data_IF_727303057231
#
_entry.id   IF_727303057231
#
_cell.length_a   1.000
_cell.length_b   1.000
_cell.length_c   1.000
_cell.angle_alpha   90.00
_cell.angle_beta   90.00
_cell.angle_gamma   90.00
#
_symmetry.space_group_name_H-M   'P 1'
#
loop_
_entity.id
_entity.type
_entity.pdbx_description
1 polymer ?
#
# COMPACT_ATOMS: atom_id res chain seq x y z
N UNK A 1 -9.06 11.08 -34.56
CA UNK A 1 -10.25 11.85 -34.80
C UNK A 1 -10.17 13.40 -34.19
N UNK A 2 -9.77 13.48 -33.01
CA UNK A 2 -9.40 14.68 -32.08
C UNK A 2 -8.33 15.55 -32.45
N UNK A 3 -6.78 14.47 -32.65
CA UNK A 3 -5.87 14.75 -33.47
C UNK A 3 -6.64 15.89 -34.82
N UNK A 4 -7.13 15.52 -35.44
CA UNK A 4 -7.71 16.09 -36.52
C UNK A 4 -8.22 17.26 -36.95
N UNK A 5 -8.79 17.54 -35.72
CA UNK A 5 -9.75 19.02 -34.98
C UNK A 5 -8.61 19.62 -34.35
N UNK A 6 -7.06 19.56 -34.17
CA UNK A 6 -6.65 20.64 -33.59
C UNK A 6 -6.83 20.83 -31.92
N UNK A 7 -7.89 19.79 -30.98
CA UNK A 7 -8.62 20.12 -29.84
C UNK A 7 -7.33 20.05 -28.93
N UNK A 8 -6.41 19.27 -29.38
CA UNK A 8 -5.11 18.84 -28.24
C UNK A 8 -4.16 19.91 -28.08
N UNK A 9 -4.17 20.76 -28.79
CA UNK A 9 -3.32 22.15 -28.65
C UNK A 9 -3.63 23.19 -27.76
N UNK A 10 -2.95 23.57 -26.47
CA UNK A 10 -3.15 25.04 -25.70
C UNK A 10 -3.71 26.03 -26.07
N UNK A 11 -4.31 26.72 -25.88
CA UNK A 11 -4.40 28.26 -26.66
C UNK A 11 -3.32 28.85 -26.86
N UNK A 12 -2.20 28.35 -26.02
CA UNK A 12 -1.10 29.11 -26.15
C UNK A 12 0.19 28.30 -26.81
N UNK A 13 -0.73 27.36 -28.01
CA UNK A 13 -0.10 26.20 -28.70
C UNK A 13 1.31 25.75 -28.53
N UNK A 14 1.58 25.49 -26.87
CA UNK A 14 2.16 24.95 -26.61
C UNK A 14 1.23 23.05 -26.82
N UNK A 15 2.01 22.00 -27.04
CA UNK A 15 1.61 20.82 -26.90
C UNK A 15 1.49 20.45 -25.62
N UNK A 16 1.05 19.33 -25.39
CA UNK A 16 0.36 19.05 -23.66
C UNK A 16 2.12 18.76 -23.60
N UNK A 17 2.43 19.70 -22.19
CA UNK A 17 3.87 19.76 -21.33
C UNK A 17 4.00 18.34 -21.02
N UNK A 18 5.30 17.72 -21.74
CA UNK A 18 5.67 16.26 -21.38
C UNK A 18 5.88 16.10 -19.84
N UNK A 19 4.80 15.33 -19.13
CA UNK A 19 4.93 15.71 -17.46
C UNK A 19 6.28 14.62 -17.57
N UNK A 20 7.24 15.02 -17.08
CA UNK A 20 8.90 14.90 -16.85
C UNK A 20 8.30 13.82 -15.62
N UNK A 21 9.28 12.42 -16.00
CA UNK A 21 8.78 11.54 -15.29
C UNK A 21 8.93 11.51 -13.83
N UNK A 22 8.51 11.30 -13.10
CA UNK A 22 8.64 11.55 -11.49
C UNK A 22 9.05 10.36 -10.82
N UNK A 23 10.12 10.43 -10.65
CA UNK A 23 10.40 9.19 -9.81
C UNK A 23 11.21 9.25 -8.77
N UNK A 24 11.25 9.11 -7.19
CA UNK A 24 11.88 9.46 -6.50
C UNK A 24 13.56 8.93 -6.37
N UNK A 25 14.52 9.70 -5.98
CA UNK A 25 15.83 9.94 -6.29
C UNK A 25 16.25 8.38 -5.37
N UNK A 26 15.89 8.13 -3.94
CA UNK A 26 16.48 7.13 -3.32
C UNK A 26 15.31 5.87 -2.62
N UNK A 27 15.84 5.31 -2.18
CA UNK A 27 14.65 4.02 -1.56
C UNK A 27 14.39 4.60 -0.14
N UNK A 28 13.07 4.26 -0.10
CA UNK A 28 12.11 4.84 1.42
C UNK A 28 12.01 6.50 1.03
N UNK A 29 12.21 7.08 0.15
CA UNK A 29 12.23 8.31 -0.14
C UNK A 29 10.24 8.68 -0.42
N UNK A 30 9.90 7.78 -1.10
CA UNK A 30 8.23 7.56 -1.05
C UNK A 30 7.50 5.97 -1.35
N UNK A 31 6.97 5.96 -0.52
CA UNK A 31 5.88 4.84 -0.79
C UNK A 31 4.78 4.97 -1.45
N UNK A 32 4.17 4.41 -2.02
CA UNK A 32 2.61 4.85 -3.18
C UNK A 32 2.03 3.28 -2.87
N UNK A 33 1.13 4.10 -1.95
CA UNK A 33 0.15 2.76 -1.49
C UNK A 33 -1.43 2.84 -2.51
N UNK A 34 -1.83 1.51 -2.80
CA UNK A 34 -3.36 1.78 -3.33
C UNK A 34 -3.74 0.10 -2.75
N UNK A 35 -5.15 -0.19 -3.19
CA UNK A 35 -5.89 -1.12 -3.46
C UNK A 35 -6.39 -1.88 -4.39
N UNK A 36 -5.93 -3.22 -5.14
CA UNK A 36 -6.85 -3.93 -5.61
C UNK A 36 -7.71 -4.70 -5.78
N UNK A 37 -8.61 -4.59 -5.95
CA UNK A 37 -9.84 -5.76 -6.14
C UNK A 37 -9.31 -7.22 -6.80
N UNK A 38 -9.16 -8.08 -5.96
CA UNK A 38 -9.09 -9.63 -6.06
C UNK A 38 -10.21 -10.68 -6.54
N UNK A 39 -9.94 -12.08 -6.26
CA UNK A 39 -10.60 -12.88 -6.92
C UNK A 39 -11.48 -13.22 -5.25
N UNK A 40 -12.53 -14.06 -5.65
CA UNK A 40 -13.68 -14.56 -4.71
C UNK A 40 -13.00 -16.17 -4.26
N UNK A 41 -12.46 -16.14 -2.84
CA UNK A 41 -11.93 -16.81 -1.81
C UNK A 41 -13.06 -17.21 -1.19
N UNK A 42 -13.36 -18.51 -1.03
CA UNK A 42 -13.98 -18.94 -0.32
C UNK A 42 -15.34 -18.58 0.06
N UNK A 43 -15.88 -17.88 -1.31
CA UNK A 43 -17.26 -17.22 -1.43
C UNK A 43 -17.31 -15.88 -1.06
N UNK A 44 -16.14 -15.26 -0.50
CA UNK A 44 -16.04 -13.63 -0.27
C UNK A 44 -14.88 -12.99 -1.20
N UNK A 45 -15.18 -11.52 -1.59
CA UNK A 45 -14.39 -10.90 -2.31
C UNK A 45 -13.14 -10.59 -1.42
N UNK A 46 -12.09 -10.47 -2.20
CA UNK A 46 -10.47 -9.90 -1.43
C UNK A 46 -10.65 -8.79 -1.94
N UNK A 47 -9.22 -8.09 -1.56
CA UNK A 47 -8.67 -7.11 -1.90
C UNK A 47 -6.96 -7.38 -1.58
N UNK A 48 -6.35 -7.03 -2.20
CA UNK A 48 -5.03 -6.41 -2.18
C UNK A 48 -4.73 -4.94 -1.53
N UNK A 49 -4.21 -4.98 -0.55
CA UNK A 49 -3.47 -3.65 0.01
C UNK A 49 -2.19 -3.71 -0.45
N UNK A 50 -1.60 -2.87 -0.90
CA UNK A 50 -0.14 -2.99 -1.45
C UNK A 50 0.31 -1.60 -1.50
N UNK A 51 1.68 -1.62 -0.57
CA UNK A 51 2.46 -0.38 -0.87
C UNK A 51 3.59 -0.65 -2.05
N UNK A 52 4.36 0.08 -2.90
CA UNK A 52 5.58 -0.04 -3.59
C UNK A 52 6.31 1.28 -3.84
N UNK A 53 7.79 0.76 -3.37
CA UNK A 53 8.96 2.31 -3.27
C UNK A 53 9.13 2.65 -4.38
N UNK A 54 9.00 4.16 -4.79
CA UNK A 54 8.95 4.49 -5.72
C UNK A 54 9.88 4.79 -6.76
N UNK A 55 11.52 4.45 -6.09
CA UNK A 55 12.31 4.20 -6.29
C UNK A 55 12.41 2.97 -7.34
N UNK A 56 12.80 2.22 -6.45
CA UNK A 56 12.80 0.69 -6.55
C UNK A 56 12.20 0.07 -7.18
N UNK A 57 11.15 0.15 -6.99
CA UNK A 57 9.76 -0.86 -7.64
C UNK A 57 9.51 -1.70 -6.42
N UNK A 58 10.12 -1.96 -5.77
CA UNK A 58 10.28 -3.13 -4.98
C UNK A 58 8.88 -3.47 -4.14
N UNK A 59 7.91 -3.81 -4.15
CA UNK A 59 6.80 -4.34 -3.16
C UNK A 59 7.11 -4.43 -1.93
N UNK A 60 7.14 -3.42 -1.04
CA UNK A 60 7.60 -2.72 0.12
C UNK A 60 6.58 -3.34 1.36
N UNK A 61 5.08 -3.21 1.55
CA UNK A 61 4.38 -3.72 2.11
C UNK A 61 2.63 -4.36 1.20
N UNK A 62 2.35 -5.35 2.38
CA UNK A 62 1.18 -5.95 1.14
C UNK A 62 0.25 -6.87 2.06
N UNK A 63 -0.59 -7.13 1.87
CA UNK A 63 -1.66 -8.26 2.65
C UNK A 63 -2.98 -7.99 1.62
N UNK A 64 -3.17 -9.51 1.55
CA UNK A 64 -4.58 -9.46 1.41
C UNK A 64 -5.37 -9.92 2.15
N UNK A 65 -7.08 -9.43 1.96
CA UNK A 65 -8.16 -9.13 2.98
C UNK A 65 -9.29 -9.26 2.35
N UNK A 66 -10.73 -9.48 3.64
CA UNK A 66 -11.79 -9.26 3.09
C UNK A 66 -12.63 -8.19 3.05
N UNK A 67 -11.74 -7.00 3.17
CA UNK A 67 -12.21 -5.74 3.48
C UNK A 67 -12.03 -4.59 2.71
N UNK A 68 -11.95 -3.47 2.19
CA UNK A 68 -11.25 -2.58 1.95
C UNK A 68 -11.52 -1.14 2.70
N UNK A 69 -10.99 -1.30 3.99
CA UNK A 69 -10.69 -0.82 4.83
C UNK A 69 -9.51 0.18 5.11
N UNK A 70 -9.25 0.81 6.36
CA UNK A 70 -7.94 1.41 7.11
C UNK A 70 -7.24 0.26 8.01
N UNK A 71 -7.95 -0.58 8.54
CA UNK A 71 -7.56 -1.48 9.42
C UNK A 71 -6.26 -2.43 8.20
N UNK A 72 -6.99 -2.88 7.45
CA UNK A 72 -6.53 -3.76 6.08
C UNK A 72 -4.93 -3.17 5.53
N UNK A 73 -5.21 -1.50 5.15
CA UNK A 73 -4.39 -0.60 4.47
C UNK A 73 -2.99 -0.29 5.78
N UNK A 74 -3.59 -0.40 7.38
CA UNK A 74 -2.41 -0.01 8.27
C UNK A 74 -1.85 -0.96 8.72
N UNK A 75 -2.42 -2.61 8.35
CA UNK A 75 -1.40 -3.93 8.63
C UNK A 75 -0.76 -4.07 7.51
N UNK A 76 -1.18 -4.15 6.41
CA UNK A 76 -0.19 -3.97 4.89
C UNK A 76 1.12 -2.61 5.22
N UNK A 77 0.78 -1.36 6.05
CA UNK A 77 1.88 -0.76 5.99
C UNK A 77 2.87 -1.13 7.23
N UNK A 78 2.15 -1.75 8.48
CA UNK A 78 3.15 -1.88 9.46
C UNK A 78 3.70 -3.19 9.48
N UNK A 79 3.64 -4.15 7.96
CA UNK A 79 4.96 -5.02 7.83
C UNK A 79 5.11 -4.42 7.03
N UNK A 80 5.24 -3.96 5.92
CA UNK A 80 6.40 -3.06 5.04
C UNK A 80 7.40 -2.14 6.14
N UNK A 81 6.78 -1.44 7.03
CA UNK A 81 7.47 -0.90 7.88
C UNK A 81 8.85 -1.66 8.91
N UNK A 82 8.00 -2.76 9.32
CA UNK A 82 8.65 -3.83 9.83
C UNK A 82 10.09 -4.63 8.99
N UNK A 83 10.12 -4.64 7.91
CA UNK A 83 10.82 -5.42 6.91
C UNK A 83 11.83 -4.58 6.12
N UNK A 84 10.86 -3.20 5.54
CA UNK A 84 11.32 -2.75 4.76
C UNK A 84 12.18 -1.19 5.05
N UNK A 85 11.40 -0.89 6.19
CA UNK A 85 12.53 0.31 7.03
C UNK A 85 11.30 1.91 6.91
N UNK A 86 11.35 2.84 7.42
CA UNK A 86 10.75 4.06 7.05
C UNK A 86 10.31 4.84 6.07
N UNK A 87 9.87 4.94 5.18
CA UNK A 87 9.87 5.88 3.79
C UNK A 87 9.49 7.59 4.89
N UNK A 88 10.02 8.36 3.35
CA UNK A 88 9.73 10.24 3.89
C UNK A 88 8.27 9.76 4.08
N UNK A 89 7.97 9.58 2.80
CA UNK A 89 6.82 9.88 2.24
C UNK A 89 5.95 8.85 1.96
N UNK A 90 4.66 8.64 2.87
CA UNK A 90 3.20 7.49 1.89
C UNK A 90 2.53 8.33 1.09
N UNK A 91 2.45 7.88 -0.38
CA UNK A 91 1.29 8.76 -1.18
C UNK A 91 0.42 7.91 -0.92
N UNK A 92 -0.86 8.00 -1.33
CA UNK A 92 -2.26 7.40 -1.24
C UNK A 92 -3.10 8.06 -2.00
N UNK A 93 -4.59 7.05 -2.48
CA UNK A 93 -5.35 8.11 -3.40
C UNK A 93 -6.61 9.21 -2.32
N UNK A 94 -7.31 9.90 -2.52
CA UNK A 94 -8.26 10.43 -1.77
C UNK A 94 -9.14 10.04 -1.16
N UNK A 95 -9.46 8.59 -1.26
CA UNK A 95 -10.58 7.56 -1.17
C UNK A 95 -10.57 7.83 0.43
N UNK A 96 -11.78 7.97 0.83
CA UNK A 96 -12.01 8.35 2.41
C UNK A 96 -11.80 7.13 3.31
N UNK A 97 -11.81 5.93 2.44
CA UNK A 97 -11.60 4.58 3.38
C UNK A 97 -9.82 4.36 3.83
N UNK A 98 -9.31 5.71 3.14
CA UNK A 98 -7.49 5.51 3.44
C UNK A 98 -7.01 6.85 4.48
N UNK A 99 -7.99 7.59 4.62
CA UNK A 99 -7.70 8.34 5.59
C UNK A 99 -8.45 8.53 6.77
N UNK A 100 -7.94 8.35 7.88
CA UNK A 100 -8.49 7.94 9.64
C UNK A 100 -7.32 8.59 10.17
N UNK A 101 -7.85 8.84 11.74
CA UNK A 101 -6.82 10.16 12.81
C UNK A 101 -6.08 8.67 13.12
N UNK A 102 -6.53 7.43 12.99
CA UNK A 102 -5.04 6.22 13.71
C UNK A 102 -3.78 6.42 12.66
N UNK A 103 -4.26 6.62 11.45
CA UNK A 103 -3.39 6.35 10.15
C UNK A 103 -2.60 7.46 10.27
N UNK A 104 -2.90 8.96 10.26
CA UNK A 104 -2.20 9.94 10.81
C UNK A 104 -1.70 9.86 11.62
N UNK A 105 -2.17 9.52 12.73
CA UNK A 105 -1.34 9.27 13.99
C UNK A 105 0.01 8.67 13.71
N UNK A 106 -0.38 7.16 13.11
CA UNK A 106 0.57 6.31 13.15
C UNK A 106 2.08 6.83 12.41
N UNK A 107 1.30 7.50 11.61
CA UNK A 107 2.48 8.32 10.22
C UNK A 107 3.14 9.10 11.16
N UNK A 108 2.59 10.05 11.67
CA UNK A 108 3.32 11.29 12.91
C UNK A 108 3.90 10.70 13.63
N UNK A 109 3.60 9.46 14.35
CA UNK A 109 4.85 8.95 15.59
C UNK A 109 5.77 8.62 14.62
N UNK A 110 5.91 8.18 13.31
CA UNK A 110 7.03 8.03 12.82
C UNK A 110 7.67 8.56 12.10
N UNK A 111 6.99 9.78 11.83
CA UNK A 111 7.93 11.08 10.90
C UNK A 111 7.71 10.81 9.86
N UNK A 112 6.80 10.38 9.34
CA UNK A 112 6.36 9.96 7.92
C UNK A 112 5.37 11.25 7.20
N UNK A 113 5.75 11.87 6.54
CA UNK A 113 4.74 12.40 5.78
C UNK A 113 3.82 11.77 4.68
N UNK A 114 2.10 12.25 4.97
CA UNK A 114 1.12 11.66 3.86
C UNK A 114 1.24 12.66 3.12
N UNK A 115 0.87 12.54 1.84
CA UNK A 115 0.50 12.94 1.03
C UNK A 115 -0.03 12.19 -0.17
N UNK A 116 -1.36 12.82 -0.87
CA UNK A 116 -2.50 12.55 -1.51
C UNK A 116 -2.91 12.99 -3.04
N UNK A 117 -2.93 12.36 -4.06
CA UNK A 117 -3.00 12.27 -5.30
C UNK A 117 -3.82 14.00 -5.12
N UNK A 118 -3.53 14.57 -6.34
CA UNK A 118 -4.49 16.09 -6.59
C UNK A 118 -5.25 15.48 -7.84
N UNK A 119 -6.42 16.29 -7.20
CA UNK A 119 -7.85 15.82 -8.63
C UNK A 119 -7.44 16.16 -9.72
N UNK A 120 -7.44 15.18 -10.81
CA UNK A 120 -7.04 15.64 -11.98
C UNK A 120 -5.18 15.41 -12.56
N UNK A 121 -4.68 15.30 -11.35
CA UNK A 121 -3.49 14.86 -11.74
C UNK A 121 -2.79 13.22 -11.21
N UNK A 122 -3.21 12.02 -11.73
CA UNK A 122 -2.78 11.05 -11.55
C UNK A 122 -0.80 10.35 -11.51
N UNK A 123 -0.64 11.77 -11.28
CA UNK A 123 0.92 11.70 -11.76
C UNK A 123 1.39 11.15 -10.42
N UNK A 124 2.13 10.05 -10.45
CA UNK A 124 2.96 9.62 -8.85
C UNK A 124 2.00 7.53 -8.81
N UNK A 125 0.65 7.51 -9.73
CA UNK A 125 0.18 5.97 -9.38
C UNK A 125 0.43 5.57 -10.64
N UNK A 126 0.72 5.94 -11.77
CA UNK A 126 1.29 4.75 -12.71
C UNK A 126 1.95 3.44 -12.45
N UNK A 127 2.84 3.64 -11.57
CA UNK A 127 3.71 2.65 -11.09
C UNK A 127 2.94 1.23 -9.63
N UNK A 128 2.22 1.78 -9.44
CA UNK A 128 1.36 1.03 -8.76
C UNK A 128 0.30 0.37 -9.17
N UNK A 129 -0.14 0.94 -10.49
CA UNK A 129 -1.48 0.40 -11.46
C UNK A 129 -0.53 -0.49 -12.43
N UNK A 130 0.55 -0.33 -12.63
CA UNK A 130 1.15 -1.25 -13.44
C UNK A 130 1.57 -2.71 -12.87
N UNK A 131 2.21 -2.16 -10.78
CA UNK A 131 2.05 -3.49 -10.42
C UNK A 131 0.91 -3.94 -10.26
N UNK A 132 0.19 -3.42 -10.55
CA UNK A 132 -1.32 -4.47 -10.19
C UNK A 132 -1.81 -5.05 -11.40
N UNK A 133 -1.55 -4.16 -12.76
CA UNK A 133 -1.58 -5.08 -13.79
C UNK A 133 -0.32 -6.63 -13.92
N UNK A 134 0.60 -6.31 -13.39
CA UNK A 134 1.59 -7.71 -12.86
C UNK A 134 1.07 -8.55 -12.33
N UNK A 135 0.15 -8.26 -11.19
CA UNK A 135 -0.28 -9.39 -10.51
C UNK A 135 -1.83 -9.91 -10.99
N UNK A 136 -2.33 -9.34 -11.95
CA UNK A 136 -3.36 -9.43 -12.47
C UNK A 136 -2.88 -10.77 -13.72
N UNK A 137 -2.18 -10.07 -14.85
CA UNK A 137 -1.74 -10.73 -15.69
C UNK A 137 -0.58 -12.03 -15.55
N UNK A 138 -0.05 -12.30 -14.30
CA UNK A 138 0.53 -13.45 -13.80
C UNK A 138 0.22 -13.94 -12.29
N UNK A 139 0.33 -13.32 -11.51
CA UNK A 139 -0.39 -14.52 -9.74
C UNK A 139 -1.74 -14.16 -10.26
N UNK A 140 -2.67 -13.65 -10.52
CA UNK A 140 -3.56 -14.48 -10.57
C UNK A 140 -4.16 -15.16 -11.49
N UNK A 141 -3.79 -15.37 -12.69
CA UNK A 141 -3.73 -16.00 -14.24
C UNK A 141 -3.00 -17.54 -13.69
N UNK A 142 -1.98 -17.40 -13.13
CA UNK A 142 -1.24 -18.80 -12.79
C UNK A 142 -1.94 -19.45 -11.60
N UNK A 143 -3.22 -18.33 -10.54
CA UNK A 143 -3.90 -19.24 -9.49
C UNK A 143 -5.10 -19.91 -9.93
N UNK A 144 -5.26 -19.18 -11.26
CA UNK A 144 -7.04 -19.69 -11.50
C UNK A 144 -6.68 -20.76 -13.17
N UNK A 145 -5.35 -21.05 -12.85
CA UNK A 145 -5.14 -22.19 -14.41
C UNK A 145 -5.48 -23.41 -13.53
N UNK A 146 -6.51 -24.24 -14.63
CA UNK A 146 -6.10 -25.52 -13.73
C UNK A 146 -5.21 -26.64 -13.72
N UNK A 147 -3.97 -26.14 -14.06
CA UNK A 147 -2.87 -26.76 -13.95
C UNK A 147 -1.92 -26.00 -12.71
N UNK A 148 -2.83 -24.88 -11.91
CA UNK A 148 -2.35 -24.64 -10.65
C UNK A 148 -1.78 -25.46 -9.64
N UNK A 149 -0.09 -25.73 -8.90
CA UNK A 149 0.33 -26.69 -8.45
C UNK A 149 -0.57 -26.80 -7.00
N UNK A 150 -1.35 -25.34 -7.05
CA UNK A 150 -1.64 -25.44 -5.55
C UNK A 150 -3.34 -24.51 -5.63
N UNK A 151 -3.92 -24.95 -5.23
CA UNK A 151 -5.06 -24.80 -5.03
C UNK A 151 -5.31 -23.98 -3.69
N UNK A 152 -5.68 -22.56 -3.54
CA UNK A 152 -5.89 -21.48 -2.72
C UNK A 152 -7.44 -21.68 -1.80
N UNK A 153 -7.74 -22.08 -1.28
CA UNK A 153 -8.81 -22.32 -0.25
C UNK A 153 -9.63 -21.71 0.38
N UNK A 154 -8.56 -20.70 1.07
CA UNK A 154 -8.79 -19.51 2.17
C UNK A 154 -7.96 -18.44 2.13
N UNK A 155 -8.09 -17.04 2.90
CA UNK A 155 -7.25 -15.93 2.57
C UNK A 155 -5.46 -16.35 3.10
N UNK A 156 -5.38 -17.39 4.20
CA UNK A 156 -4.49 -17.28 4.56
C UNK A 156 -2.96 -18.10 3.59
N UNK A 157 -3.60 -19.56 3.09
CA UNK A 157 -3.29 -19.84 1.69
C UNK A 157 -3.29 -18.90 0.37
N UNK A 158 -3.78 -17.58 0.34
CA UNK A 158 -3.71 -16.76 -1.02
C UNK A 158 -2.14 -15.74 -0.38
N UNK A 159 -2.06 -15.24 0.87
CA UNK A 159 -1.23 -14.47 1.37
C UNK A 159 0.27 -15.19 1.30
N UNK A 160 -0.27 -16.86 1.62
CA UNK A 160 1.22 -17.14 1.31
C UNK A 160 1.44 -17.48 -0.16
N UNK A 161 0.67 -17.57 -0.84
CA UNK A 161 1.25 -18.09 -2.49
C UNK A 161 1.50 -16.54 -2.71
N UNK A 162 0.93 -15.60 -2.95
CA UNK A 162 1.28 -14.36 -2.79
C UNK A 162 2.81 -13.67 -2.80
N UNK A 163 2.86 -13.95 -1.35
CA UNK A 163 4.52 -13.48 -0.39
C UNK A 163 5.09 -14.40 -1.23
N UNK A 164 5.07 -15.88 -1.81
CA UNK A 164 5.87 -16.17 -2.25
C UNK A 164 6.44 -16.32 -3.53
N UNK A 165 5.37 -15.80 -4.76
CA UNK A 165 5.27 -15.08 -5.92
C UNK A 165 6.36 -13.94 -5.38
N UNK A 166 6.17 -12.98 -4.77
CA UNK A 166 6.65 -11.74 -4.75
C UNK A 166 8.09 -11.99 -4.36
N UNK A 167 8.14 -13.10 -3.37
CA UNK A 167 9.95 -12.63 -2.89
C UNK A 167 10.95 -13.78 -4.66
N UNK A 168 10.16 -14.21 -4.67
CA UNK A 168 10.91 -15.31 -5.54
C UNK A 168 10.68 -14.84 -7.35
N UNK A 169 9.47 -14.16 -7.96
CA UNK A 169 9.39 -13.95 -9.09
C UNK A 169 9.62 -12.55 -9.02
N UNK A 170 8.66 -11.78 -8.87
CA UNK A 170 8.45 -10.04 -8.87
C UNK A 170 9.43 -9.46 -8.30
N UNK A 171 10.19 -9.57 -7.55
CA UNK A 171 11.02 -9.17 -6.54
C UNK A 171 12.35 -9.57 -7.21
N UNK A 172 12.90 -10.73 -8.52
CA UNK A 172 13.83 -11.10 -9.13
C UNK A 172 13.98 -10.71 -9.85
N UNK A 173 12.83 -10.22 -11.15
CA UNK A 173 12.63 -9.94 -12.35
C UNK A 173 13.15 -8.32 -12.64
N UNK A 174 14.31 -8.47 -13.45
CA UNK A 174 14.78 -7.83 -13.95
C UNK A 174 13.27 -6.61 -14.67
N UNK A 175 13.02 -5.25 -13.92
CA UNK A 175 11.95 -4.20 -14.32
C UNK A 175 12.07 -3.66 -15.59
N UNK A 176 11.64 -3.63 -16.65
CA UNK A 176 12.30 -3.14 -17.69
C UNK A 176 12.43 -1.66 -18.33
N UNK A 177 11.55 -0.56 -16.81
CA UNK A 177 12.11 0.67 -16.62
C UNK A 177 13.40 1.19 -15.97
N UNK A 178 13.70 -0.05 -14.80
CA UNK A 178 14.48 0.54 -14.17
C UNK A 178 16.33 -0.50 -14.34
N UNK A 179 15.88 -1.88 -15.28
CA UNK A 179 16.73 -2.54 -16.13
C UNK A 179 17.42 -3.12 -14.85
N UNK A 180 17.07 -3.37 -13.50
CA UNK A 180 17.34 -4.12 -12.53
C UNK A 180 16.30 -4.33 -11.81
N UNK A 181 16.31 -5.46 -11.11
CA UNK A 181 15.75 -6.24 -10.06
C UNK A 181 14.80 -5.56 -9.08
N UNK A 182 13.60 -5.33 -8.66
CA UNK A 182 13.25 -4.84 -7.99
C UNK A 182 13.66 -4.38 -6.32
N UNK A 183 14.28 -5.62 -5.66
CA UNK A 183 14.79 -6.11 -4.60
C UNK A 183 16.87 -5.65 -4.58
N UNK A 184 16.91 -6.15 -5.73
CA UNK A 184 18.53 -5.84 -5.69
C UNK A 184 19.00 -4.14 -5.59
N UNK A 185 17.97 -3.70 -6.52
CA UNK A 185 17.77 -2.03 -6.57
C UNK A 185 17.51 -1.37 -4.99
N UNK A 186 16.82 -1.94 -4.42
CA UNK A 186 15.98 -1.70 -3.16
C UNK A 186 17.07 -1.90 -1.66
N UNK A 187 17.78 -2.72 -2.10
CA UNK A 187 18.94 -3.22 -1.21
C UNK A 187 20.53 -2.94 -1.68
N UNK A 188 20.18 -1.70 -2.67
CA UNK A 188 21.82 -1.36 -3.15
C UNK A 188 22.21 0.06 -2.07
N UNK A 189 21.23 0.32 -1.77
CA UNK A 189 21.53 1.50 -0.20
C UNK A 189 21.68 1.39 0.34
N UNK A 190 21.88 -0.55 0.50
CA UNK A 190 22.06 -0.93 1.96
C UNK A 190 21.07 -1.64 2.64
N UNK A 191 21.34 -2.31 4.32
CA UNK A 191 20.33 -2.95 4.37
C UNK A 191 19.06 -1.89 5.28
N UNK A 192 17.73 -2.00 4.71
CA UNK A 192 17.21 -0.95 5.42
C UNK A 192 17.05 -1.13 7.06
N UNK A 193 16.71 -0.12 7.52
CA UNK A 193 16.98 0.19 9.13
C UNK A 193 15.38 0.26 9.34
N UNK A 194 14.71 -0.46 10.28
CA UNK A 194 13.45 -1.00 10.44
C UNK A 194 13.06 -0.07 12.12
N UNK A 195 12.32 0.00 12.67
CA UNK A 195 11.86 0.72 13.43
C UNK A 195 11.40 -0.64 14.41
N UNK A 196 11.86 -0.52 15.97
CA UNK A 196 11.94 -1.45 17.06
C UNK A 196 10.49 -1.72 17.08
N UNK A 197 10.27 -3.37 17.30
CA UNK A 197 8.77 -3.53 17.53
C UNK A 197 8.12 -2.77 18.90
N UNK A 198 8.49 -2.03 19.47
CA UNK A 198 8.23 -0.79 20.60
C UNK A 198 7.53 0.12 20.16
N UNK A 199 8.66 0.79 18.72
CA UNK A 199 8.05 1.70 18.64
C UNK A 199 6.80 1.95 17.24
N UNK A 200 6.63 0.24 16.71
CA UNK A 200 5.82 0.09 15.56
C UNK A 200 4.48 -0.26 16.73
N UNK A 201 4.43 -0.95 18.02
CA UNK A 201 3.23 -1.07 18.74
C UNK A 201 2.91 0.73 19.03
N UNK A 202 3.78 1.07 19.61
CA UNK A 202 3.16 2.73 19.80
C UNK A 202 2.63 3.67 18.91
N UNK A 203 3.40 3.75 17.27
CA UNK A 203 3.02 3.72 16.42
C UNK A 203 1.38 3.46 16.07
N UNK A 204 1.10 2.30 15.94
CA UNK A 204 -0.23 1.82 15.64
C UNK A 204 -1.08 1.45 16.82
N UNK A 205 -1.09 2.25 18.02
CA UNK A 205 -1.89 2.14 19.02
C UNK A 205 -3.28 2.54 18.76
N UNK A 206 -4.44 2.12 19.11
CA UNK A 206 -5.76 2.84 18.61
C UNK A 206 -6.04 3.27 19.83
N UNK A 207 -6.75 4.15 19.72
CA UNK A 207 -7.20 5.93 20.98
C UNK A 207 -8.20 5.77 20.27
N UNK A 208 -9.56 5.25 21.29
CA UNK A 208 -11.07 5.60 21.25
C UNK A 208 -11.06 6.52 22.18
N UNK A 209 -12.08 7.36 22.44
CA UNK A 209 -12.95 8.41 23.37
C UNK A 209 -14.33 7.71 23.72
N UNK A 210 -14.31 7.69 24.85
CA UNK A 210 -15.44 7.30 25.24
C UNK A 210 -15.68 8.22 26.82
N UNK A 211 -17.09 8.33 26.82
CA UNK A 211 -17.73 8.93 27.99
C UNK A 211 -17.52 7.99 29.26
N UNK A 212 -17.00 8.76 30.26
CA UNK A 212 -16.94 7.74 31.71
C UNK A 212 -18.13 8.12 32.25
N UNK A 213 -18.59 7.03 32.13
CA UNK A 213 -20.00 6.91 33.22
C UNK A 213 -20.15 7.40 34.82
N UNK A 214 -21.02 8.01 35.07
CA UNK A 214 -21.44 8.40 37.00
C UNK A 214 -20.91 7.05 37.89
N UNK A 215 -20.70 6.07 37.28
CA UNK A 215 -20.34 4.50 37.59
C UNK A 215 -18.73 4.53 37.36
N UNK A 216 -17.96 5.31 37.28
CA UNK A 216 -16.51 4.84 36.68
C UNK A 216 -16.28 3.99 36.20
N UNK A 217 -17.17 4.04 34.45
CA UNK A 217 -17.14 2.96 33.90
C UNK A 217 -17.03 3.04 32.36
N UNK A 218 -16.69 2.72 31.07
CA UNK A 218 -16.26 2.96 29.68
C UNK A 218 -16.95 1.64 28.92
N UNK A 219 -17.91 1.97 28.14
CA UNK A 219 -17.89 0.51 27.46
C UNK A 219 -17.06 0.78 26.31
N UNK A 220 -16.59 -0.28 25.72
CA UNK A 220 -15.59 -0.45 24.84
C UNK A 220 -15.63 -2.04 23.69
N UNK A 221 -16.42 -2.15 23.03
CA UNK A 221 -16.53 -3.40 22.02
C UNK A 221 -17.42 -4.47 22.67
N UNK A 222 -18.50 -3.96 23.61
CA UNK A 222 -19.57 -4.72 23.78
C UNK A 222 -18.77 -5.17 25.66
N UNK A 223 -17.70 -4.70 25.96
CA UNK A 223 -16.88 -4.71 27.40
C UNK A 223 -17.31 -3.89 27.68
N UNK A 224 -17.43 -3.35 29.30
CA UNK A 224 -17.53 -2.59 30.37
C UNK A 224 -16.37 -2.94 31.30
N UNK A 225 -15.47 -1.86 31.33
CA UNK A 225 -14.51 -1.28 32.23
C UNK A 225 -14.70 -0.86 33.31
N UNK A 226 -13.69 -0.95 34.37
CA UNK A 226 -13.57 0.50 35.56
C UNK A 226 -12.80 0.97 35.20
N UNK A 227 -12.78 2.53 35.07
CA UNK A 227 -11.73 3.39 35.25
C UNK A 227 -11.26 4.23 36.74
N UNK A 228 -10.40 4.79 36.63
CA UNK A 228 -10.19 4.92 37.95
C UNK A 228 -10.31 6.65 37.15
N UNK A 229 -11.50 7.39 38.32
CA UNK A 229 -12.12 8.68 38.71
C UNK A 229 -10.60 9.15 38.88
N UNK A 230 -9.86 10.20 38.02
CA UNK A 230 -8.89 11.29 38.58
C UNK A 230 -9.87 12.71 39.32
#
# INVERSE_FOLDING_TARGET
HFARLELNTRPDGAGPGAFGRFEAATVNERWTGDALHGPVIAGRKTYLMAFIDDHSRALVGYRWGHSEDMLHLAAALRSGLASRGVPQVVYLDNGSAMISRQLLRALAVLGIRLTHSRPGQPQGRGKIERFFRTVREQFLLELSAPSATRQVGDLAGLNEAFTAWVETVYHQRVHTETGQAPLARFLAAGAPQAPTPAVLREAFLWSEHRAVTKTATVSLHGNTYEVDAA
#
